data_IF_701321071779
#
_entry.id   IF_701321071779
#
_cell.length_a   1.000
_cell.length_b   1.000
_cell.length_c   1.000
_cell.angle_alpha   90.00
_cell.angle_beta   90.00
_cell.angle_gamma   90.00
#
_symmetry.space_group_name_H-M   'P 1'
#
loop_
_entity.id
_entity.type
_entity.pdbx_description
1 polymer ?
#
# COMPACT_ATOMS: atom_id res chain seq x y z
N UNK A 1 17.51 9.45 -4.59
CA UNK A 1 16.45 9.00 -5.80
C UNK A 1 15.84 7.82 -4.64
N UNK A 2 14.34 8.01 -4.89
CA UNK A 2 13.31 7.42 -4.25
C UNK A 2 13.16 6.16 -5.41
N UNK A 3 12.76 5.20 -4.56
CA UNK A 3 12.49 3.79 -5.19
C UNK A 3 11.43 4.25 -6.04
N UNK A 4 10.21 5.16 -6.48
CA UNK A 4 9.13 5.26 -6.75
C UNK A 4 9.68 5.66 -8.47
N UNK A 5 10.55 7.05 -8.51
CA UNK A 5 11.33 7.33 -9.50
C UNK A 5 11.83 6.61 -9.97
N UNK A 6 12.26 5.81 -9.86
CA UNK A 6 13.37 4.33 -10.01
C UNK A 6 12.70 3.49 -11.29
N UNK A 7 11.52 3.26 -10.39
CA UNK A 7 10.32 2.42 -11.70
C UNK A 7 9.06 3.11 -12.07
N UNK A 8 9.11 4.20 -12.15
CA UNK A 8 8.42 5.07 -12.63
C UNK A 8 7.24 5.06 -12.41
N UNK A 9 6.57 5.24 -11.32
CA UNK A 9 5.79 4.82 -10.31
C UNK A 9 4.60 6.21 -10.40
N UNK A 10 3.58 6.25 -11.31
CA UNK A 10 2.53 7.48 -11.32
C UNK A 10 1.45 7.36 -10.18
N UNK A 11 1.74 8.60 -9.01
CA UNK A 11 0.38 8.31 -8.07
C UNK A 11 -0.57 9.39 -8.69
N UNK A 12 -2.16 8.60 -8.60
CA UNK A 12 -2.98 9.79 -8.47
C UNK A 12 -3.65 9.40 -7.68
N UNK A 13 -3.01 10.83 -6.55
CA UNK A 13 -3.56 10.93 -5.66
C UNK A 13 -5.05 11.44 -4.91
N UNK A 14 -5.87 12.33 -6.27
CA UNK A 14 -7.32 12.34 -6.05
C UNK A 14 -8.04 11.17 -6.17
N UNK A 15 -7.66 10.42 -7.18
CA UNK A 15 -8.04 9.13 -7.03
C UNK A 15 -7.83 7.85 -6.40
N UNK A 16 -6.84 7.93 -5.24
CA UNK A 16 -5.80 7.20 -5.14
C UNK A 16 -5.43 5.98 -5.32
N UNK A 17 -5.24 6.16 -6.49
CA UNK A 17 -4.36 4.91 -7.26
C UNK A 17 -2.92 4.94 -7.37
N UNK A 18 -2.51 3.89 -7.76
CA UNK A 18 -0.79 3.90 -7.89
C UNK A 18 -0.84 3.07 -9.34
N UNK A 19 -0.33 3.87 -10.53
CA UNK A 19 0.17 3.17 -11.86
C UNK A 19 1.21 2.98 -11.84
N UNK A 20 1.45 1.53 -12.17
CA UNK A 20 2.57 0.74 -12.93
C UNK A 20 2.96 0.86 -14.25
N UNK A 21 3.26 1.67 -14.86
CA UNK A 21 3.44 1.82 -16.37
C UNK A 21 4.21 0.47 -16.96
N UNK A 22 4.38 -0.36 -17.93
CA UNK A 22 4.90 -0.73 -18.76
C UNK A 22 6.24 -0.11 -18.92
N UNK A 23 7.70 -0.97 -18.57
CA UNK A 23 8.83 -0.66 -18.82
C UNK A 23 9.32 -0.20 -20.12
N UNK A 24 8.74 -0.46 -21.51
CA UNK A 24 8.02 -0.05 -22.97
C UNK A 24 7.37 1.54 -23.05
N UNK A 25 6.15 1.09 -22.29
CA UNK A 25 5.31 2.55 -22.34
C UNK A 25 6.07 3.98 -21.38
N UNK A 26 6.71 3.56 -20.23
CA UNK A 26 6.98 4.32 -19.10
C UNK A 26 8.95 4.69 -19.94
N UNK A 27 9.59 4.40 -20.78
CA UNK A 27 10.31 5.02 -21.88
C UNK A 27 9.29 5.93 -22.90
N UNK A 28 8.20 5.70 -22.98
CA UNK A 28 7.42 6.54 -24.16
C UNK A 28 7.20 7.77 -23.23
N UNK A 29 6.67 7.16 -21.95
CA UNK A 29 6.09 8.88 -21.07
C UNK A 29 7.39 9.52 -20.85
N UNK A 30 8.69 9.32 -20.50
CA UNK A 30 9.86 9.54 -20.63
C UNK A 30 10.33 10.45 -21.29
N UNK A 31 9.87 10.08 -22.84
CA UNK A 31 10.22 11.05 -24.01
C UNK A 31 9.25 12.28 -24.22
N UNK A 32 8.16 12.04 -23.80
CA UNK A 32 7.11 13.12 -24.07
C UNK A 32 7.46 14.20 -23.32
N UNK A 33 8.53 15.22 -22.68
CA UNK A 33 8.28 16.23 -22.54
C UNK A 33 7.19 17.42 -22.91
N UNK A 34 6.05 17.33 -21.66
CA UNK A 34 4.91 18.16 -22.47
C UNK A 34 5.14 19.44 -22.66
N UNK A 35 5.69 20.10 -23.40
CA UNK A 35 6.39 21.10 -23.89
C UNK A 35 4.30 21.90 -23.95
N UNK A 36 4.20 22.62 -22.84
CA UNK A 36 3.08 23.80 -23.26
C UNK A 36 3.75 25.01 -23.29
N UNK A 37 3.25 24.84 -25.01
CA UNK A 37 3.77 26.57 -25.66
C UNK A 37 2.47 27.35 -25.36
N UNK A 38 2.55 28.60 -25.18
CA UNK A 38 2.10 29.59 -25.10
C UNK A 38 1.86 30.34 -26.14
N UNK A 39 0.53 30.39 -26.89
CA UNK A 39 0.39 31.07 -28.56
C UNK A 39 -1.10 32.04 -28.16
N UNK A 40 -0.50 33.22 -28.07
CA UNK A 40 -1.84 34.46 -28.27
C UNK A 40 -3.12 34.35 -26.87
N UNK A 41 -2.19 34.19 -25.52
CA UNK A 41 -3.36 34.13 -24.50
C UNK A 41 -4.01 33.06 -23.85
N UNK A 42 -3.88 31.82 -24.78
CA UNK A 42 -4.86 30.61 -24.44
C UNK A 42 -3.72 29.62 -24.42
N UNK A 43 -4.08 28.99 -23.09
CA UNK A 43 -2.86 27.50 -23.16
C UNK A 43 -3.94 26.58 -23.64
N UNK A 44 -2.90 26.47 -24.56
CA UNK A 44 -3.41 24.92 -25.29
C UNK A 44 -2.68 24.16 -24.82
N UNK A 45 -3.05 22.54 -23.87
CA UNK A 45 -2.17 21.85 -23.58
C UNK A 45 -2.58 20.34 -24.46
N UNK A 46 -1.54 20.66 -25.51
CA UNK A 46 -1.91 19.02 -26.54
C UNK A 46 -0.83 17.99 -25.39
N UNK A 47 -1.82 17.03 -24.56
CA UNK A 47 -1.56 15.77 -24.20
C UNK A 47 -1.80 14.57 -24.86
N UNK A 48 -0.55 14.38 -25.20
CA UNK A 48 -1.31 12.68 -25.44
C UNK A 48 -0.79 11.62 -24.76
N UNK A 49 -1.58 10.94 -24.50
CA UNK A 49 -1.58 9.40 -24.28
C UNK A 49 -2.79 8.79 -23.29
N UNK A 50 -3.92 8.84 -23.82
CA UNK A 50 -5.05 7.76 -23.30
C UNK A 50 -4.70 7.03 -23.11
N UNK A 51 -3.92 6.17 -21.71
CA UNK A 51 -3.90 4.64 -21.74
C UNK A 51 -5.31 4.50 -20.95
N UNK A 52 -5.96 3.38 -21.31
CA UNK A 52 -6.99 2.95 -21.30
C UNK A 52 -6.46 1.80 -19.85
N UNK A 53 -6.12 2.56 -18.74
CA UNK A 53 -5.61 1.72 -17.58
C UNK A 53 -7.09 0.56 -17.29
N UNK A 54 -6.84 -0.56 -18.15
CA UNK A 54 -7.33 -1.93 -17.66
C UNK A 54 -7.31 -2.32 -16.32
N UNK A 55 -8.86 -1.87 -15.60
CA UNK A 55 -8.68 -2.22 -14.01
C UNK A 55 -8.93 -3.45 -13.75
N UNK A 56 -8.71 -4.63 -14.69
CA UNK A 56 -8.71 -5.90 -14.28
C UNK A 56 -7.79 -6.68 -14.40
N UNK A 57 -6.25 -6.09 -14.10
CA UNK A 57 -5.22 -6.94 -13.74
C UNK A 57 -5.05 -7.28 -12.10
N UNK A 58 -5.11 -8.67 -12.61
CA UNK A 58 -4.89 -9.55 -11.03
C UNK A 58 -3.22 -8.48 -10.43
N UNK A 59 -3.44 -8.61 -9.06
CA UNK A 59 -2.04 -7.93 -9.04
C UNK A 59 -0.94 -8.74 -8.76
N UNK A 60 -0.93 -10.10 -8.99
CA UNK A 60 -0.01 -10.85 -9.75
C UNK A 60 0.46 -10.53 -10.30
N UNK A 61 0.06 -10.18 -11.69
CA UNK A 61 0.36 -9.27 -12.76
C UNK A 61 1.37 -8.24 -13.26
N UNK A 62 1.10 -8.00 -12.04
CA UNK A 62 2.36 -6.39 -11.91
C UNK A 62 3.91 -6.94 -11.77
N UNK A 63 4.83 -6.74 -12.65
CA UNK A 63 6.24 -7.46 -12.92
C UNK A 63 6.76 -7.03 -11.21
N UNK A 64 6.53 -6.04 -10.71
CA UNK A 64 7.31 -5.85 -9.37
C UNK A 64 6.84 -6.33 -8.36
N UNK A 65 5.42 -7.28 -8.29
CA UNK A 65 4.58 -7.90 -7.23
C UNK A 65 5.20 -9.62 -7.20
N UNK A 66 5.66 -9.25 -8.61
CA UNK A 66 5.89 -11.08 -9.39
C UNK A 66 7.78 -10.96 -9.16
N UNK A 67 8.38 -9.93 -9.07
CA UNK A 67 9.58 -10.09 -8.13
C UNK A 67 9.74 -9.58 -6.93
N UNK A 68 8.79 -9.60 -5.87
CA UNK A 68 8.75 -9.78 -4.32
C UNK A 68 7.70 -10.24 -3.55
N UNK A 69 7.28 -11.36 -4.30
CA UNK A 69 6.72 -12.18 -4.05
C UNK A 69 6.35 -12.69 -2.51
N UNK A 70 7.67 -12.52 -1.63
CA UNK A 70 7.68 -12.84 -0.72
C UNK A 70 7.57 -11.73 0.37
N UNK A 71 7.77 -10.40 -0.29
CA UNK A 71 7.30 -9.26 0.25
C UNK A 71 5.56 -8.82 0.46
N UNK A 72 5.22 -9.52 -0.91
CA UNK A 72 3.21 -9.53 -1.05
C UNK A 72 2.88 -11.01 -1.26
N UNK A 73 2.83 -11.51 0.17
CA UNK A 73 2.13 -12.47 0.95
C UNK A 73 0.67 -12.30 0.89
N UNK A 74 -0.44 -13.41 0.41
CA UNK A 74 -1.54 -13.15 0.61
C UNK A 74 -2.57 -12.70 2.12
N UNK A 75 -1.37 -13.65 2.80
CA UNK A 75 -1.45 -13.39 4.97
C UNK A 75 -0.29 -13.23 5.11
N UNK A 76 -0.41 -12.29 6.47
CA UNK A 76 1.38 -12.59 6.89
C UNK A 76 1.76 -13.60 7.84
N UNK A 77 3.02 -14.01 7.23
CA UNK A 77 2.82 -15.80 7.88
C UNK A 77 3.39 -15.55 9.61
N UNK A 78 3.43 -14.34 10.08
CA UNK A 78 3.85 -14.31 11.46
C UNK A 78 4.29 -12.73 11.94
N UNK A 79 5.44 -12.97 12.66
CA UNK A 79 5.83 -11.12 13.26
C UNK A 79 6.82 -11.28 12.36
N UNK A 80 7.26 -10.00 12.10
CA UNK A 80 8.56 -9.97 11.34
C UNK A 80 9.43 -10.29 12.08
N UNK A 81 10.79 -10.60 11.81
CA UNK A 81 12.21 -10.69 12.27
C UNK A 81 12.34 -9.83 13.37
N UNK A 82 13.15 -9.87 14.79
CA UNK A 82 14.00 -9.09 15.25
C UNK A 82 14.84 -8.04 14.62
N UNK A 83 13.91 -7.44 14.82
CA UNK A 83 14.46 -5.54 14.43
C UNK A 83 15.73 -4.89 15.39
N UNK A 84 16.75 -4.36 14.56
CA UNK A 84 17.52 -3.50 15.96
C UNK A 84 16.75 -2.69 16.95
N UNK A 85 15.73 -2.01 16.31
CA UNK A 85 14.67 -1.12 17.42
C UNK A 85 13.52 -1.80 17.69
N UNK A 86 13.73 -1.80 18.93
CA UNK A 86 12.50 -2.40 19.73
C UNK A 86 11.46 -1.44 19.75
N UNK A 87 10.08 -1.40 19.42
CA UNK A 87 8.61 -0.67 19.45
C UNK A 87 8.60 -0.76 21.59
N UNK A 88 9.28 0.38 21.88
CA UNK A 88 8.78 0.89 23.41
C UNK A 88 8.17 1.92 23.11
N UNK A 89 6.83 1.67 23.91
CA UNK A 89 5.98 2.69 24.42
C UNK A 89 6.07 3.39 25.95
N UNK A 90 6.62 4.91 25.74
CA UNK A 90 6.84 5.77 26.23
C UNK A 90 5.62 6.43 27.47
N UNK A 91 5.68 6.16 28.47
CA UNK A 91 4.28 6.09 29.74
C UNK A 91 4.42 7.96 29.95
N UNK A 92 3.44 8.53 29.79
CA UNK A 92 3.49 9.83 30.38
C UNK A 92 3.72 9.57 32.38
N UNK A 93 4.65 10.39 32.84
CA UNK A 93 5.03 10.65 34.35
C UNK A 93 3.92 10.23 34.90
N UNK A 94 3.81 9.70 35.72
CA UNK A 94 2.35 9.22 36.69
C UNK A 94 1.15 8.91 36.19
N UNK A 95 1.50 8.21 34.97
CA UNK A 95 0.40 7.23 34.42
C UNK A 95 0.23 5.77 34.78
N UNK A 96 -0.87 5.20 35.32
CA UNK A 96 -1.41 4.14 36.01
C UNK A 96 -1.92 3.20 35.17
N UNK A 97 -1.55 1.69 35.40
CA UNK A 97 -2.11 1.09 34.25
C UNK A 97 -3.75 0.88 34.16
N UNK A 98 -4.71 1.20 33.21
CA UNK A 98 -5.51 0.99 32.89
C UNK A 98 -6.50 -0.43 32.92
N UNK A 99 -7.44 -0.47 33.79
CA UNK A 99 -8.21 -1.73 34.42
C UNK A 99 -9.57 -1.22 33.95
N UNK A 100 -10.12 -1.94 32.96
CA UNK A 100 -11.80 -2.02 32.72
C UNK A 100 -12.49 -3.28 32.21
N UNK A 101 -13.78 -4.01 32.36
CA UNK A 101 -14.42 -4.47 32.43
C UNK A 101 -14.52 -5.10 30.85
N UNK A 102 -14.08 -6.42 30.26
CA UNK A 102 -14.49 -6.49 28.88
C UNK A 102 -15.95 -6.16 28.69
N UNK A 103 -16.63 -5.47 27.57
CA UNK A 103 -17.87 -5.31 27.01
C UNK A 103 -18.61 -6.70 26.32
N UNK A 104 -19.49 -6.41 26.97
CA UNK A 104 -20.89 -8.09 27.03
C UNK A 104 -20.69 -8.10 24.92
N UNK A 105 -20.54 -9.29 25.08
CA UNK A 105 -20.61 -9.64 23.63
C UNK A 105 -22.07 -10.71 23.50
N UNK A 106 -22.72 -10.89 22.45
CA UNK A 106 -23.62 -12.32 21.96
C UNK A 106 -22.78 -13.38 21.58
N UNK A 107 -23.37 -14.59 21.98
CA UNK A 107 -22.93 -16.16 21.94
C UNK A 107 -22.11 -16.01 20.59
N UNK A 108 -22.98 -15.37 19.25
CA UNK A 108 -22.39 -15.59 18.11
C UNK A 108 -21.01 -14.56 18.23
N UNK A 109 -21.24 -13.51 18.86
CA UNK A 109 -19.58 -12.65 18.95
C UNK A 109 -18.62 -13.05 19.32
N UNK A 110 -18.56 -14.01 20.77
CA UNK A 110 -17.77 -14.79 21.53
C UNK A 110 -17.18 -16.09 20.25
N UNK A 111 -17.85 -16.60 19.31
CA UNK A 111 -17.70 -17.44 18.71
C UNK A 111 -16.48 -17.09 17.72
N UNK A 112 -17.06 -15.56 17.15
CA UNK A 112 -16.29 -15.31 15.96
C UNK A 112 -14.84 -14.94 16.62
N UNK A 113 -14.85 -14.49 17.47
CA UNK A 113 -14.15 -13.76 18.35
C UNK A 113 -12.97 -14.90 18.99
N UNK A 114 -13.52 -16.06 19.43
CA UNK A 114 -12.33 -17.24 19.59
C UNK A 114 -11.86 -17.67 18.33
N UNK A 115 -12.47 -17.69 17.17
CA UNK A 115 -11.72 -17.91 16.14
C UNK A 115 -10.71 -16.84 15.72
N UNK A 116 -10.95 -15.79 15.73
CA UNK A 116 -9.57 -14.62 15.42
C UNK A 116 -8.60 -15.27 16.66
N UNK A 117 -8.87 -15.26 17.61
CA UNK A 117 -7.69 -15.55 18.59
C UNK A 117 -6.96 -17.01 18.54
N UNK A 118 -7.78 -18.07 18.30
CA UNK A 118 -7.13 -18.72 18.08
C UNK A 118 -6.34 -18.85 16.67
N UNK A 119 -6.67 -18.38 15.68
CA UNK A 119 -5.63 -17.63 14.61
C UNK A 119 -4.68 -16.79 14.87
N UNK A 120 -4.84 -15.83 15.60
CA UNK A 120 -3.70 -15.14 15.71
C UNK A 120 -2.76 -15.71 16.85
N UNK A 121 -2.62 -16.53 17.46
CA UNK A 121 -2.07 -17.27 18.72
C UNK A 121 -1.34 -18.45 17.77
N UNK A 122 -2.22 -19.64 16.88
CA UNK A 122 -1.48 -20.29 15.64
C UNK A 122 0.02 -19.28 14.73
N UNK A 123 -0.20 -17.96 14.39
CA UNK A 123 0.76 -17.55 14.13
C UNK A 123 1.82 -16.46 15.21
N UNK A 124 1.56 -17.10 15.96
CA UNK A 124 2.42 -16.44 17.28
C UNK A 124 2.26 -14.78 17.03
N UNK A 125 1.47 -14.48 16.75
CA UNK A 125 0.83 -12.46 17.03
C UNK A 125 0.39 -12.32 18.33
N UNK A 126 -0.38 -13.02 18.99
CA UNK A 126 -0.39 -12.62 20.61
C UNK A 126 -0.49 -13.98 21.27
#
# INVERSE_FOLDING_TARGET
MDWLSYHYILLDCARKLVIFPDPSLAKFLSAYEVKVSLKDGNQECTAFASSEVTLGRRIEEITIVREFVDVFPADVPGLPPVRETEFAIDLHPGTSPITASPYRMSPSELVELKRQVDELMSKNFI
#
